data_IF_044922097888
#
_entry.id   IF_044922097888
#
_cell.length_a   1.000
_cell.length_b   1.000
_cell.length_c   1.000
_cell.angle_alpha   90.00
_cell.angle_beta   90.00
_cell.angle_gamma   90.00
#
_symmetry.space_group_name_H-M   'P 1'
#
loop_
_entity.id
_entity.type
_entity.pdbx_description
1 polymer ?
#
# COMPACT_ATOMS: atom_id res chain seq x y z
N UNK A 1 18.44 26.23 -6.75
CA UNK A 1 16.85 25.90 -6.40
C UNK A 1 16.52 24.48 -5.58
N UNK A 2 16.77 24.46 -4.20
CA UNK A 2 16.53 23.96 -3.50
C UNK A 2 15.33 22.77 -3.65
N UNK A 3 15.09 21.57 -3.85
CA UNK A 3 13.49 21.08 -4.48
C UNK A 3 13.98 20.50 -2.57
N UNK A 4 12.21 21.04 -1.91
CA UNK A 4 12.16 21.09 -0.77
C UNK A 4 11.89 19.44 -0.73
N UNK A 5 12.50 18.80 0.43
CA UNK A 5 12.31 17.25 0.96
C UNK A 5 10.88 17.12 1.01
N UNK A 6 10.09 16.12 0.49
CA UNK A 6 8.86 16.17 1.09
C UNK A 6 8.88 15.92 2.25
N UNK A 7 8.11 16.63 2.89
CA UNK A 7 7.50 16.95 4.19
C UNK A 7 6.75 15.54 4.75
N UNK A 8 7.77 14.76 5.68
CA UNK A 8 7.46 13.58 6.38
C UNK A 8 6.20 13.80 7.23
N UNK A 9 5.37 13.40 6.73
CA UNK A 9 3.83 12.34 7.32
C UNK A 9 4.14 12.69 8.79
N UNK A 10 3.60 13.60 9.97
CA UNK A 10 4.01 13.91 11.19
C UNK A 10 3.38 12.11 11.68
N UNK A 11 4.16 11.72 12.98
CA UNK A 11 3.91 10.31 13.51
C UNK A 11 2.45 9.99 13.18
N UNK A 12 2.37 8.43 12.91
CA UNK A 12 0.78 8.14 12.79
C UNK A 12 -0.29 9.02 13.91
N UNK A 13 -0.76 9.43 13.48
CA UNK A 13 -2.18 10.42 14.62
C UNK A 13 -2.43 9.58 15.82
N UNK A 14 -2.24 9.47 16.89
CA UNK A 14 -2.32 8.53 18.06
C UNK A 14 -4.31 8.35 17.69
N UNK A 15 -5.01 9.06 17.32
CA UNK A 15 -6.26 9.03 16.75
C UNK A 15 -6.70 7.85 15.39
N UNK A 16 -5.07 7.18 14.39
CA UNK A 16 -4.87 6.09 14.22
C UNK A 16 -4.78 5.08 14.55
N UNK A 17 -3.40 4.97 15.46
CA UNK A 17 -3.49 4.22 16.08
C UNK A 17 -4.69 3.37 17.15
N UNK A 18 -5.23 4.28 17.99
CA UNK A 18 -6.61 3.98 18.39
C UNK A 18 -7.81 3.43 17.79
N UNK A 19 -7.76 4.14 16.32
CA UNK A 19 -8.67 3.36 15.63
C UNK A 19 -8.16 2.01 15.12
N UNK A 20 -6.92 1.76 14.43
CA UNK A 20 -6.01 0.30 14.30
C UNK A 20 -6.51 -0.59 15.54
N UNK A 21 -6.19 -0.01 16.83
CA UNK A 21 -6.86 -1.03 17.66
C UNK A 21 -7.85 -1.24 18.47
N UNK A 22 -9.01 -1.00 17.31
CA UNK A 22 -10.59 -0.95 17.60
C UNK A 22 -10.74 -2.35 16.86
N UNK A 23 -11.71 -3.16 17.24
CA UNK A 23 -12.31 -4.03 16.68
C UNK A 23 -12.81 -3.75 14.95
N UNK A 24 -13.32 -2.43 14.59
CA UNK A 24 -13.31 -2.40 13.58
C UNK A 24 -12.01 -2.18 12.88
N UNK A 25 -10.58 -1.69 12.80
CA UNK A 25 -9.83 -1.29 12.68
C UNK A 25 -9.06 -2.38 12.44
N UNK A 26 -8.69 -3.31 13.34
CA UNK A 26 -8.28 -4.87 13.64
C UNK A 26 -9.03 -6.00 12.08
N UNK A 27 -10.75 -5.81 12.14
CA UNK A 27 -10.98 -6.43 10.93
C UNK A 27 -10.48 -5.73 9.32
N UNK A 28 -10.39 -4.22 9.32
CA UNK A 28 -10.21 -3.77 8.04
C UNK A 28 -8.68 -4.42 8.10
N UNK A 29 -7.72 -3.92 8.79
CA UNK A 29 -6.55 -4.46 8.14
C UNK A 29 -6.20 -5.57 8.30
N UNK A 30 -7.00 -6.78 8.76
CA UNK A 30 -6.73 -8.32 8.65
C UNK A 30 -7.42 -8.78 7.27
N UNK A 31 -8.07 -7.67 6.31
CA UNK A 31 -8.96 -7.65 5.11
C UNK A 31 -8.30 -7.43 4.17
N UNK A 32 -7.76 -5.92 4.57
CA UNK A 32 -6.61 -5.63 3.47
C UNK A 32 -4.77 -6.27 3.61
N UNK A 33 -4.64 -6.78 4.43
CA UNK A 33 -3.39 -7.43 4.51
C UNK A 33 -3.69 -9.03 3.60
N UNK A 34 -4.59 -9.64 4.39
CA UNK A 34 -4.94 -10.71 3.43
C UNK A 34 -5.04 -10.86 2.18
N UNK A 35 -5.74 -9.45 1.57
CA UNK A 35 -6.11 -9.61 -0.10
C UNK A 35 -4.76 -9.08 -0.52
N UNK A 36 -4.09 -8.01 -0.14
CA UNK A 36 -2.33 -8.16 -0.25
C UNK A 36 -1.57 -9.72 -0.36
N UNK A 37 -1.59 -10.25 0.62
CA UNK A 37 -0.63 -11.22 1.08
C UNK A 37 -1.06 -12.24 -0.17
N UNK A 38 -2.69 -12.61 -0.88
CA UNK A 38 -2.80 -13.17 -1.64
C UNK A 38 -2.38 -12.55 -3.00
N UNK A 39 -2.18 -11.76 -3.64
CA UNK A 39 -1.93 -10.88 -4.85
C UNK A 39 -0.48 -10.95 -5.05
N UNK A 40 0.21 -11.03 -4.02
CA UNK A 40 1.99 -10.96 -3.85
C UNK A 40 2.42 -12.56 -3.84
N UNK A 41 1.73 -13.18 -3.79
CA UNK A 41 2.03 -14.83 -3.15
C UNK A 41 2.66 -15.45 -5.01
N UNK A 42 3.16 -16.09 -4.59
CA UNK A 42 4.68 -16.65 -3.73
C UNK A 42 5.11 -15.76 -3.55
N UNK A 43 5.92 -15.18 -2.42
CA UNK A 43 6.93 -14.73 -1.56
C UNK A 43 8.59 -15.11 -1.37
N UNK A 44 8.38 -16.43 -0.87
CA UNK A 44 9.18 -16.92 -0.12
C UNK A 44 10.55 -17.12 -0.96
N UNK A 45 11.47 -16.95 -0.50
CA UNK A 45 13.13 -16.62 -1.49
C UNK A 45 12.90 -15.53 -2.45
N UNK A 46 11.85 -14.66 -2.39
CA UNK A 46 11.60 -13.63 -3.21
C UNK A 46 12.43 -12.13 -2.63
N UNK A 47 13.22 -11.33 -2.91
CA UNK A 47 13.33 -9.76 -2.98
C UNK A 47 12.09 -9.57 -2.83
N UNK A 48 11.62 -8.82 -2.16
CA UNK A 48 10.47 -8.61 -2.05
C UNK A 48 10.68 -6.31 -1.16
N UNK A 49 10.43 -5.64 -1.88
CA UNK A 49 10.28 -4.12 -1.84
C UNK A 49 9.13 -4.13 -1.07
N UNK A 50 8.78 -3.23 -0.28
CA UNK A 50 7.26 -2.48 0.12
C UNK A 50 8.17 -0.70 0.50
N UNK A 51 7.29 -0.16 -0.28
CA UNK A 51 7.30 1.11 -0.52
C UNK A 51 6.47 2.47 0.31
N UNK A 52 6.71 3.09 1.29
CA UNK A 52 6.04 3.58 2.03
C UNK A 52 5.61 2.58 3.27
N UNK A 53 6.71 2.11 3.84
CA UNK A 53 6.12 0.56 4.45
C UNK A 53 5.71 0.99 5.81
N UNK A 54 5.40 2.52 6.39
CA UNK A 54 5.21 2.72 7.30
C UNK A 54 5.99 2.42 9.00
N UNK A 55 5.25 1.64 9.25
CA UNK A 55 5.49 0.96 10.47
C UNK A 55 5.67 -0.79 10.60
N UNK A 56 6.00 -1.15 9.50
CA UNK A 56 6.20 -2.80 8.36
C UNK A 56 5.39 -3.55 8.79
N UNK A 57 4.10 -3.20 9.14
CA UNK A 57 2.97 -4.26 9.32
C UNK A 57 2.88 -5.69 8.38
N UNK A 58 3.15 -4.66 7.49
CA UNK A 58 2.59 -5.91 5.88
C UNK A 58 4.41 -6.31 5.53
N UNK A 59 5.26 -5.80 5.83
CA UNK A 59 6.87 -6.33 5.78
C UNK A 59 7.09 -6.75 6.42
N UNK A 60 6.78 -7.14 7.61
CA UNK A 60 6.85 -7.92 9.01
C UNK A 60 6.02 -9.37 8.79
N UNK A 61 4.93 -9.85 7.95
CA UNK A 61 3.76 -10.56 7.52
C UNK A 61 4.77 -11.08 6.17
N UNK A 62 5.03 -10.40 5.29
CA UNK A 62 5.68 -10.77 4.25
C UNK A 62 7.15 -11.56 4.48
N UNK A 63 8.32 -11.25 5.28
CA UNK A 63 9.20 -11.65 6.01
C UNK A 63 8.52 -13.07 6.42
N UNK A 64 7.47 -12.62 7.68
CA UNK A 64 7.79 -13.98 8.15
C UNK A 64 7.17 -15.25 6.85
N UNK A 65 6.57 -15.20 5.81
CA UNK A 65 7.01 -16.14 4.81
C UNK A 65 7.49 -16.07 4.10
N UNK A 66 8.69 -15.54 4.37
CA UNK A 66 10.08 -16.23 3.71
C UNK A 66 10.98 -15.02 2.57
N UNK A 67 9.73 -13.96 2.55
CA UNK A 67 10.83 -12.82 1.82
C UNK A 67 11.92 -12.58 2.54
N UNK A 68 12.65 -12.28 1.62
CA UNK A 68 13.95 -11.45 1.79
C UNK A 68 13.65 -10.08 1.54
N UNK A 69 13.33 -9.39 3.03
CA UNK A 69 12.05 -8.02 2.99
C UNK A 69 13.32 -6.45 3.05
N UNK A 70 12.57 -5.63 2.12
CA UNK A 70 13.52 -4.42 2.38
C UNK A 70 11.91 -3.48 2.43
N UNK A 71 12.02 -2.32 3.59
CA UNK A 71 10.83 -1.56 3.40
C UNK A 71 11.64 0.10 2.81
N UNK A 72 11.62 0.46 2.04
CA UNK A 72 11.14 1.87 2.16
C UNK A 72 10.58 2.91 2.97
N UNK A 73 10.51 3.94 3.45
CA UNK A 73 9.69 5.34 3.79
C UNK A 73 10.58 6.30 4.07
N UNK A 74 9.82 7.78 3.88
CA UNK A 74 10.61 8.87 3.89
C UNK A 74 10.45 9.42 5.25
N UNK A 75 9.72 9.03 6.43
CA UNK A 75 9.35 9.06 7.96
C UNK A 75 10.55 8.24 8.52
N UNK A 76 11.84 8.61 9.40
CA UNK A 76 12.58 8.30 9.81
C UNK A 76 11.59 7.41 11.16
N UNK A 77 10.73 7.69 11.79
CA UNK A 77 9.92 7.59 13.01
C UNK A 77 9.18 6.69 12.63
N UNK A 78 8.82 6.49 11.48
CA UNK A 78 8.44 5.13 11.05
C UNK A 78 8.83 3.82 10.58
N UNK A 79 10.32 4.46 9.93
CA UNK A 79 11.43 3.76 10.12
C UNK A 79 12.02 2.75 11.24
N UNK A 80 12.19 3.88 12.26
CA UNK A 80 12.27 3.76 13.79
C UNK A 80 11.31 2.39 14.16
N UNK A 81 9.98 2.65 14.36
CA UNK A 81 9.14 1.76 14.75
C UNK A 81 9.21 0.34 14.05
N UNK A 82 9.21 0.67 12.08
CA UNK A 82 9.37 -0.59 11.95
C UNK A 82 10.59 -1.58 12.31
N UNK A 83 11.60 -1.13 12.28
CA UNK A 83 12.86 -1.72 12.95
C UNK A 83 13.04 -2.41 14.44
N UNK A 84 11.88 -1.70 15.07
CA UNK A 84 12.19 -1.88 16.72
C UNK A 84 10.59 -3.38 16.17
N UNK A 85 10.14 -3.05 15.74
CA UNK A 85 8.45 -4.70 15.19
C UNK A 85 9.50 -5.45 14.69
N UNK A 86 10.37 -5.43 13.54
CA UNK A 86 11.24 -6.27 12.87
C UNK A 86 11.95 -7.28 14.33
N UNK A 87 13.03 -6.70 14.97
CA UNK A 87 13.68 -6.80 15.84
C UNK A 87 12.54 -7.61 17.18
N UNK A 88 11.64 -7.20 17.39
CA UNK A 88 11.10 -8.00 18.52
C UNK A 88 10.13 -9.49 17.77
N UNK A 89 10.05 -9.10 16.46
CA UNK A 89 9.43 -10.50 16.03
C UNK A 89 10.84 -11.19 15.69
N UNK A 90 12.16 -11.24 15.47
CA UNK A 90 13.05 -11.72 15.22
C UNK A 90 13.32 -11.84 13.93
N UNK A 91 13.25 -11.02 13.00
CA UNK A 91 13.03 -10.54 11.46
C UNK A 91 13.72 -9.94 11.18
N UNK A 92 14.69 -10.44 10.31
CA UNK A 92 16.18 -9.45 9.43
C UNK A 92 15.04 -9.10 7.99
N UNK A 93 15.12 -7.46 8.35
CA UNK A 93 14.54 -6.60 7.16
C UNK A 93 15.49 -5.24 7.32
N UNK A 94 15.82 -5.48 6.11
CA UNK A 94 16.25 -3.89 5.70
C UNK A 94 15.03 -2.82 5.63
N UNK A 95 15.90 -1.62 6.14
CA UNK A 95 15.07 -0.59 6.32
C UNK A 95 16.07 0.80 5.39
N UNK A 96 15.44 1.41 4.54
CA UNK A 96 15.88 3.02 4.04
C UNK A 96 14.79 3.58 3.90
N UNK A 97 15.62 5.03 4.41
CA UNK A 97 15.29 6.32 4.34
C UNK A 97 15.29 6.01 2.84
N UNK A 98 13.39 6.80 1.91
CA UNK A 98 13.67 7.48 0.48
C UNK A 98 12.68 7.60 0.02
N UNK A 99 12.89 8.40 -0.89
CA UNK A 99 11.18 8.93 -1.60
C UNK A 99 10.73 8.32 -2.55
N UNK A 100 9.19 7.74 -2.67
CA UNK A 100 8.73 6.50 -3.35
C UNK A 100 8.66 7.01 -5.04
N UNK A 101 8.69 8.55 -5.13
CA UNK A 101 9.22 9.28 -6.44
C UNK A 101 10.43 9.36 -6.89
N UNK A 102 11.05 8.67 -6.16
CA UNK A 102 12.81 8.71 -6.42
C UNK A 102 13.71 7.75 -5.40
N UNK A 103 13.56 6.48 -5.96
CA UNK A 103 14.03 5.43 -5.07
C UNK A 103 15.08 5.07 -5.51
N UNK A 104 16.17 5.09 -3.78
CA UNK A 104 17.45 5.03 -3.70
C UNK A 104 17.61 3.20 -4.26
N UNK A 105 17.27 2.72 -4.78
CA UNK A 105 17.48 1.35 -5.42
C UNK A 105 18.09 1.30 -7.01
N UNK A 106 18.75 0.53 -7.39
CA UNK A 106 19.38 0.00 -8.71
C UNK A 106 17.89 -0.42 -9.58
N UNK A 107 18.36 -0.51 -11.02
CA UNK A 107 17.43 -1.24 -11.52
C UNK A 107 16.88 -2.67 -11.54
N UNK A 108 15.83 -3.08 -11.44
CA UNK A 108 16.05 -4.60 -11.49
C UNK A 108 16.09 -5.38 -10.57
N UNK A 109 16.15 -4.54 -8.86
CA UNK A 109 16.48 -4.66 -7.25
C UNK A 109 15.75 -5.73 -7.14
N UNK A 110 14.48 -6.21 -7.49
CA UNK A 110 13.66 -6.79 -6.82
C UNK A 110 12.72 -7.56 -7.58
N UNK A 111 12.17 -8.73 -6.47
CA UNK A 111 11.12 -9.59 -7.90
C UNK A 111 9.60 -8.84 -7.39
N UNK A 112 9.38 -8.47 -6.54
CA UNK A 112 8.13 -8.05 -5.74
C UNK A 112 8.23 -6.56 -5.27
N UNK A 113 7.06 -5.63 -5.20
CA UNK A 113 7.06 -4.75 -5.20
C UNK A 113 5.34 -4.39 -4.27
N UNK A 114 5.36 -3.75 -2.84
CA UNK A 114 4.35 -3.65 -2.59
C UNK A 114 4.06 -2.00 -2.34
N UNK A 115 2.84 -1.24 -2.49
CA UNK A 115 2.79 0.41 -2.13
C UNK A 115 1.39 0.40 -1.11
N UNK A 116 1.26 0.30 -0.51
CA UNK A 116 -0.29 0.09 0.03
C UNK A 116 -0.52 1.28 1.17
N UNK A 117 -1.54 1.85 0.48
CA UNK A 117 -2.06 3.62 1.17
C UNK A 117 -0.65 4.45 1.00
N UNK A 118 0.17 4.86 -0.05
CA UNK A 118 1.41 5.26 -0.20
C UNK A 118 0.71 6.29 -1.35
N UNK A 119 0.12 5.80 -2.48
CA UNK A 119 0.18 6.36 -3.26
C UNK A 119 -1.12 8.04 -3.20
N UNK A 120 -2.01 7.39 -2.31
CA UNK A 120 -2.98 8.56 -2.31
C UNK A 120 -1.97 9.73 -1.50
N UNK A 121 -0.86 9.89 -0.77
CA UNK A 121 0.00 10.90 -0.35
C UNK A 121 1.18 11.22 -1.21
N UNK A 122 1.43 10.33 -2.04
CA UNK A 122 2.83 11.40 -2.37
C UNK A 122 2.22 12.21 -3.56
N UNK A 123 2.62 13.36 -4.47
CA UNK A 123 2.42 14.33 -5.11
C UNK A 123 2.02 13.82 -6.61
N UNK A 124 3.42 13.13 -6.89
CA UNK A 124 3.21 12.72 -8.70
C UNK A 124 2.97 11.17 -8.69
N UNK A 125 2.21 10.32 -8.05
CA UNK A 125 1.72 8.56 -8.22
C UNK A 125 2.55 8.23 -9.55
N UNK A 126 1.77 8.87 -10.81
CA UNK A 126 3.03 8.18 -11.60
C UNK A 126 4.39 8.13 -11.60
N UNK A 127 4.83 9.18 -11.21
CA UNK A 127 6.08 9.02 -11.05
C UNK A 127 6.49 8.05 -10.05
N UNK A 128 5.68 7.92 -9.04
CA UNK A 128 6.41 6.77 -8.17
C UNK A 128 6.24 5.17 -8.51
N UNK A 129 5.21 5.07 -9.75
CA UNK A 129 4.51 3.99 -10.06
C UNK A 129 5.32 3.74 -11.11
N UNK A 130 6.52 4.85 -11.70
CA UNK A 130 7.35 4.22 -12.79
C UNK A 130 8.43 4.18 -11.84
N UNK A 131 8.87 4.46 -11.07
CA UNK A 131 10.31 4.09 -9.80
C UNK A 131 9.96 2.72 -9.44
N UNK A 132 9.14 2.69 -8.82
CA UNK A 132 8.70 1.00 -8.59
C UNK A 132 8.79 -0.26 -9.90
N UNK A 133 7.86 0.18 -10.68
CA UNK A 133 8.57 -0.41 -12.27
C UNK A 133 9.71 -0.58 -12.97
N UNK A 134 11.07 0.65 -12.98
CA UNK A 134 12.00 0.85 -12.60
C UNK A 134 12.77 -0.84 -11.93
N UNK A 135 12.64 -0.44 -10.58
CA UNK A 135 13.34 -0.98 -9.33
C UNK A 135 12.87 -3.00 -9.28
N UNK A 136 11.65 -3.10 -10.48
CA UNK A 136 11.32 -4.11 -10.52
C UNK A 136 12.17 -5.02 -11.69
N UNK A 137 12.65 -6.24 -11.83
CA UNK A 137 13.48 -6.83 -12.41
C UNK A 137 12.21 -7.09 -13.70
N UNK A 138 12.49 -7.64 -15.00
CA UNK A 138 11.63 -8.00 -15.91
C UNK A 138 10.65 -9.37 -15.24
N UNK A 139 9.53 -9.76 -15.48
CA UNK A 139 8.63 -10.61 -14.99
C UNK A 139 8.07 -10.28 -13.45
N UNK A 140 8.86 -9.05 -12.81
CA UNK A 140 8.29 -8.69 -11.39
C UNK A 140 7.42 -8.13 -11.34
N UNK A 141 6.97 -8.35 -9.61
CA UNK A 141 5.47 -8.40 -9.64
C UNK A 141 5.52 -6.77 -9.03
N UNK A 142 4.47 -5.93 -8.97
CA UNK A 142 3.88 -4.99 -8.32
C UNK A 142 2.17 -5.02 -7.93
N UNK A 143 2.33 -5.01 -6.40
CA UNK A 143 0.93 -4.56 -5.44
C UNK A 143 0.44 -3.50 -5.45
N UNK A 144 -0.23 -2.87 -5.72
CA UNK A 144 -0.80 -1.51 -4.89
C UNK A 144 -1.70 -1.88 -4.21
N UNK A 145 -2.39 -1.10 -3.26
CA UNK A 145 -3.56 -1.29 -2.84
C UNK A 145 -4.00 0.36 -2.01
N UNK A 146 -4.64 1.03 -2.36
CA UNK A 146 -5.18 2.16 -2.19
C UNK A 146 -6.82 2.61 -2.26
N UNK A 147 -6.74 4.02 -1.47
CA UNK A 147 -8.30 3.85 -0.72
C UNK A 147 -9.18 4.18 -2.04
N UNK A 148 -10.22 3.43 -2.13
CA UNK A 148 -11.60 3.65 -2.98
C UNK A 148 -12.05 5.08 -2.96
N UNK A 149 -11.75 5.92 -4.02
CA UNK A 149 -12.82 7.16 -4.09
C UNK A 149 -14.49 6.59 -3.89
N UNK A 150 -15.35 5.87 -4.38
CA UNK A 150 -16.31 5.64 -4.54
C UNK A 150 -16.95 4.74 -2.95
N UNK A 151 -16.73 4.86 -2.25
CA UNK A 151 -17.03 4.33 -0.90
C UNK A 151 -17.51 5.29 0.29
N UNK A 152 -18.47 4.80 1.29
CA UNK A 152 -18.62 5.40 2.23
C UNK A 152 -17.70 5.79 3.04
N UNK A 153 -16.41 5.14 3.37
CA UNK A 153 -14.97 5.32 4.22
C UNK A 153 -14.42 6.36 3.78
N UNK A 154 -14.37 6.93 2.02
CA UNK A 154 -13.80 7.87 1.85
C UNK A 154 -14.95 9.10 2.00
N UNK A 155 -16.36 9.19 1.67
CA UNK A 155 -16.93 10.37 2.10
C UNK A 155 -16.61 10.64 3.63
N UNK A 156 -16.63 9.80 4.13
CA UNK A 156 -16.50 10.02 5.91
C UNK A 156 -14.81 10.57 5.98
N UNK A 157 -14.05 10.38 5.32
CA UNK A 157 -12.42 10.27 5.46
C UNK A 157 -12.19 11.98 4.34
N UNK A 158 -13.31 12.44 3.47
CA UNK A 158 -13.18 13.81 2.71
C UNK A 158 -14.08 15.13 3.82
N UNK A 159 -14.88 14.24 4.86
CA UNK A 159 -15.43 15.09 5.65
C UNK A 159 -14.80 15.76 6.65
N UNK A 160 -14.09 14.39 7.05
CA UNK A 160 -12.46 14.47 8.29
C UNK A 160 -12.08 15.61 7.57
N UNK A 161 -11.65 15.66 6.79
CA UNK A 161 -10.53 16.82 5.91
C UNK A 161 -10.87 17.91 6.09
N UNK A 162 -12.53 18.19 5.31
CA UNK A 162 -12.92 19.52 5.55
C UNK A 162 -13.02 20.10 6.94
N UNK A 163 -13.45 18.79 8.04
CA UNK A 163 -13.36 19.33 9.48
C UNK A 163 -11.84 19.53 10.32
N UNK A 164 -11.21 19.73 9.49
CA UNK A 164 -9.32 20.48 9.83
C UNK A 164 -8.57 18.81 9.80
N UNK A 165 -8.88 17.98 9.37
CA UNK A 165 -7.81 16.41 9.45
C UNK A 165 -6.65 17.09 8.90
N UNK A 166 -5.49 17.48 8.94
CA UNK A 166 -4.48 17.67 7.68
C UNK A 166 -4.00 16.30 6.58
N UNK A 167 -4.12 14.74 7.64
CA UNK A 167 -4.07 13.45 6.92
C UNK A 167 -5.25 13.61 5.64
N UNK A 168 -6.63 13.90 6.20
CA UNK A 168 -7.23 13.39 5.10
C UNK A 168 -7.84 14.81 3.90
N UNK A 169 -6.88 16.17 4.40
CA UNK A 169 -7.45 17.11 3.29
C UNK A 169 -5.73 16.88 2.21
N UNK A 170 -5.05 16.08 2.46
CA UNK A 170 -3.99 16.30 1.61
C UNK A 170 -4.24 13.91 1.23
N UNK A 171 -4.98 13.73 1.45
CA UNK A 171 -4.78 12.18 1.01
C UNK A 171 -5.94 12.56 -0.81
N UNK A 172 -5.22 11.74 -0.96
CA UNK A 172 -6.24 11.50 -2.87
C UNK A 172 -6.83 10.37 -2.91
N UNK A 173 -8.34 10.16 -3.06
CA UNK A 173 -8.79 9.07 -3.21
C UNK A 173 -8.99 9.10 -4.92
N UNK A 174 -8.61 7.48 -5.13
CA UNK A 174 -8.56 7.28 -6.76
C UNK A 174 -9.85 6.39 -6.59
N UNK A 175 -10.10 6.22 -8.25
CA UNK A 175 -11.04 5.43 -8.76
C UNK A 175 -10.16 4.08 -9.46
N UNK A 176 -10.72 3.11 -9.78
CA UNK A 176 -10.59 1.72 -10.26
C UNK A 176 -9.90 2.11 -11.24
N UNK A 177 -10.38 2.92 -12.62
CA UNK A 177 -9.92 3.85 -14.03
C UNK A 177 -8.43 4.03 -13.73
N UNK A 178 -8.46 5.29 -12.97
CA UNK A 178 -7.34 6.27 -12.43
C UNK A 178 -6.33 5.19 -12.19
N UNK A 179 -6.45 4.36 -11.14
CA UNK A 179 -4.89 3.71 -10.80
C UNK A 179 -4.65 2.29 -11.68
N UNK A 180 -5.75 1.76 -12.57
CA UNK A 180 -5.22 1.27 -13.79
C UNK A 180 -4.73 1.87 -14.76
N UNK A 181 -4.89 3.45 -15.18
CA UNK A 181 -4.49 3.99 -15.85
C UNK A 181 -2.91 4.69 -15.61
N UNK A 182 -2.56 4.52 -14.04
CA UNK A 182 -1.44 5.26 -13.56
C UNK A 182 -0.43 3.47 -14.25
N UNK A 183 -1.05 2.68 -13.63
CA UNK A 183 -0.15 1.68 -13.47
C UNK A 183 0.36 0.71 -15.24
N UNK A 184 -0.39 0.94 -16.22
CA UNK A 184 -0.58 0.87 -17.47
C UNK A 184 0.46 1.85 -18.14
N UNK A 185 0.26 2.84 -17.58
CA UNK A 185 1.02 3.98 -18.08
C UNK A 185 2.65 4.30 -17.77
N UNK A 186 2.90 2.90 -16.64
CA UNK A 186 4.01 2.73 -16.13
C UNK A 186 4.82 1.64 -17.00
N UNK A 187 4.10 1.04 -17.88
CA UNK A 187 4.47 -0.47 -18.78
C UNK A 187 4.20 -1.39 -17.67
N UNK A 188 3.52 -1.51 -16.80
CA UNK A 188 2.72 -3.10 -16.42
C UNK A 188 1.72 -3.33 -16.66
N UNK A 189 1.47 -3.98 -16.69
CA UNK A 189 0.99 -5.42 -17.68
C UNK A 189 -0.14 -6.13 -16.10
N UNK A 190 -1.67 -5.46 -16.08
CA UNK A 190 -2.46 -5.76 -14.85
C UNK A 190 -3.26 -7.21 -15.37
N UNK A 191 -2.79 -7.72 -14.01
CA UNK A 191 -3.19 -9.04 -13.51
C UNK A 191 -4.38 -9.41 -12.92
N UNK A 192 -4.86 -8.57 -12.27
CA UNK A 192 -6.04 -8.68 -11.07
C UNK A 192 -6.29 -7.55 -10.60
N UNK A 193 -7.32 -6.74 -10.48
CA UNK A 193 -7.90 -5.90 -10.07
C UNK A 193 -9.16 -6.49 -8.98
N UNK A 194 -9.52 -6.01 -7.49
CA UNK A 194 -9.97 -6.73 -6.58
C UNK A 194 -10.16 -5.14 -5.35
N UNK A 195 -11.25 -5.22 -5.18
CA UNK A 195 -12.16 -4.71 -3.76
C UNK A 195 -11.81 -5.38 -2.70
N UNK A 196 -12.19 -4.33 -1.16
CA UNK A 196 -12.34 -5.25 -0.32
C UNK A 196 -12.79 -4.03 0.51
N UNK A 197 -13.14 -4.19 2.04
CA UNK A 197 -14.13 -3.52 2.56
C UNK A 197 -14.77 -2.44 2.40
N UNK A 198 -15.90 -3.52 1.75
CA UNK A 198 -17.34 -3.03 1.24
C UNK A 198 -18.43 -2.30 2.52
N UNK A 199 -18.10 -2.97 3.74
CA UNK A 199 -19.24 -2.19 4.64
C UNK A 199 -19.02 -0.62 5.40
N UNK A 200 -19.60 -0.25 5.83
CA UNK A 200 -19.80 1.18 6.26
C UNK A 200 -18.93 1.18 7.60
N UNK A 201 -18.39 1.78 7.90
CA UNK A 201 -17.27 2.49 8.98
C UNK A 201 -18.17 1.86 10.68
N UNK A 202 -19.20 0.72 10.79
CA UNK A 202 -19.13 0.20 11.96
C UNK A 202 -18.86 -0.57 12.14
N UNK A 203 -18.51 -1.39 13.80
CA UNK A 203 -17.50 -2.23 13.90
C UNK A 203 -18.44 -3.53 13.73
N UNK A 204 -19.92 -3.50 13.70
CA UNK A 204 -20.85 -4.78 13.83
C UNK A 204 -20.84 -4.98 12.13
N UNK A 205 -20.81 -3.80 11.21
CA UNK A 205 -21.11 -4.43 10.10
C UNK A 205 -20.12 -4.77 9.46
N UNK A 206 -18.93 -4.34 10.05
CA UNK A 206 -17.45 -5.41 9.61
C UNK A 206 -17.30 -6.61 9.86
N UNK A 207 -18.51 -7.07 11.10
CA UNK A 207 -18.37 -8.35 11.43
C UNK A 207 -19.08 -9.24 10.84
N UNK A 208 -19.95 -8.54 10.58
CA UNK A 208 -21.27 -9.69 9.15
C UNK A 208 -20.90 -10.06 7.89
N UNK A 209 -20.07 -8.48 7.54
CA UNK A 209 -19.83 -8.66 6.05
C UNK A 209 -18.39 -9.10 6.19
N UNK A 210 -17.59 -9.10 6.39
CA UNK A 210 -16.20 -9.22 6.54
C UNK A 210 -15.90 -11.12 5.85
N UNK A 211 -16.93 -11.96 6.40
CA UNK A 211 -16.94 -13.25 5.62
C UNK A 211 -16.98 -13.41 3.83
N UNK A 212 -17.74 -12.33 3.54
CA UNK A 212 -18.13 -12.44 2.16
C UNK A 212 -17.22 -11.05 1.45
N UNK A 213 -16.66 -10.48 2.04
CA UNK A 213 -16.05 -9.40 1.61
C UNK A 213 -15.16 -9.57 0.40
N UNK A 214 -14.19 -10.02 0.53
CA UNK A 214 -12.98 -10.72 -0.26
C UNK A 214 -13.51 -11.39 -1.54
N UNK A 215 -14.51 -12.19 -1.49
CA UNK A 215 -15.09 -12.81 -2.70
C UNK A 215 -16.35 -11.69 -3.21
N UNK A 216 -16.42 -10.84 -2.57
CA UNK A 216 -17.17 -9.62 -3.41
C UNK A 216 -15.98 -8.77 -4.08
N UNK A 217 -15.18 -8.43 -3.10
CA UNK A 217 -13.96 -7.96 -4.27
C UNK A 217 -13.16 -8.62 -5.37
N UNK A 218 -13.54 -9.71 -6.07
CA UNK A 218 -13.68 -10.43 -6.73
C UNK A 218 -14.61 -9.99 -7.91
N UNK A 219 -15.68 -9.86 -7.79
CA UNK A 219 -16.27 -9.30 -8.80
C UNK A 219 -16.39 -8.30 -9.50
N UNK A 220 -16.04 -7.37 -8.13
CA UNK A 220 -16.37 -5.78 -7.90
C UNK A 220 -15.18 -4.80 -7.16
N UNK A 221 -15.41 -3.39 -7.42
CA UNK A 221 -14.51 -2.55 -7.33
C UNK A 221 -15.20 -1.37 -6.67
N UNK A 222 -16.37 -1.23 -7.04
CA UNK A 222 -17.30 -0.54 -6.87
C UNK A 222 -17.85 -0.63 -5.35
N UNK A 223 -17.90 0.89 -4.38
CA UNK A 223 -17.99 0.45 -3.18
C UNK A 223 -16.98 0.39 -2.68
N UNK A 224 -15.73 -0.46 -2.79
CA UNK A 224 -14.77 -1.00 -1.84
C UNK A 224 -13.98 0.43 -1.49
N UNK A 225 -13.76 0.31 -0.21
CA UNK A 225 -13.11 1.52 0.46
C UNK A 225 -11.36 1.24 0.12
N UNK A 226 -10.98 -0.15 -0.36
CA UNK A 226 -9.62 -0.43 -0.57
C UNK A 226 -9.36 -1.00 -1.79
N UNK A 227 -8.86 -0.76 -2.37
CA UNK A 227 -8.99 -1.27 -4.01
C UNK A 227 -7.91 -1.31 -4.39
N UNK A 228 -7.42 -3.33 -4.53
CA UNK A 228 -5.68 -3.80 -4.80
C UNK A 228 -5.85 -4.26 -6.63
N UNK A 229 -4.51 -3.86 -6.92
CA UNK A 229 -4.03 -4.15 -8.06
C UNK A 229 -2.63 -5.09 -8.20
N UNK A 230 -2.66 -6.03 -9.07
CA UNK A 230 -1.87 -6.92 -9.23
C UNK A 230 -1.32 -6.65 -10.35
N UNK A 231 0.05 -6.21 -11.10
CA UNK A 231 0.90 -5.86 -12.24
C UNK A 231 1.89 -6.93 -12.28
N UNK A 232 2.28 -7.05 -13.40
CA UNK A 232 3.87 -7.69 -13.94
C UNK A 232 4.52 -6.76 -14.89
N UNK A 233 5.56 -6.52 -14.66
CA UNK A 233 6.36 -5.91 -15.79
C UNK A 233 6.79 -7.14 -16.58
N UNK A 234 6.77 -6.42 -17.52
CA UNK A 234 6.78 -7.07 -19.03
C UNK A 234 8.32 -7.55 -19.49
N UNK A 235 8.68 -8.82 -20.04
CA UNK A 235 9.70 -9.27 -20.00
C UNK A 235 10.42 -8.60 -20.73
N UNK A 236 9.65 -8.26 -22.42
CA UNK A 236 9.92 -7.09 -23.17
C UNK A 236 10.93 -5.55 -22.92
N UNK A 237 11.79 -5.48 -23.37
CA UNK A 237 11.93 -3.69 -22.87
C UNK A 237 11.28 -3.15 -23.95
N UNK A 238 10.33 -2.09 -23.61
CA UNK A 238 10.02 -1.54 -24.01
C UNK A 238 10.79 -0.98 -25.51
N UNK A 239 10.89 -1.03 -27.09
CA UNK A 239 11.41 -0.10 -27.66
C UNK A 239 10.81 0.97 -28.13
#
# INVERSE_FOLDING_TARGET
MSAGSPEALPELPEAYRRWRASRLGQTTDALEERLILELAAPVQGLRVLDVGCGDAMLLTALAGKGASATGVDASPAMLSGGRAKAKAAGLDIAFVGGDAEALPFPDAAFDTATAIAVLCFVPDAERAVREIARVLRPGGRLVIGELGRHSLWAAKRRISGWLGSDTWRKARFRSTTELRGIVEASGLSIESVRGAVFYPPFAWCAQLMSPIDLWLGRQMTFGAAFIAIAAVKSDSPSH
#
